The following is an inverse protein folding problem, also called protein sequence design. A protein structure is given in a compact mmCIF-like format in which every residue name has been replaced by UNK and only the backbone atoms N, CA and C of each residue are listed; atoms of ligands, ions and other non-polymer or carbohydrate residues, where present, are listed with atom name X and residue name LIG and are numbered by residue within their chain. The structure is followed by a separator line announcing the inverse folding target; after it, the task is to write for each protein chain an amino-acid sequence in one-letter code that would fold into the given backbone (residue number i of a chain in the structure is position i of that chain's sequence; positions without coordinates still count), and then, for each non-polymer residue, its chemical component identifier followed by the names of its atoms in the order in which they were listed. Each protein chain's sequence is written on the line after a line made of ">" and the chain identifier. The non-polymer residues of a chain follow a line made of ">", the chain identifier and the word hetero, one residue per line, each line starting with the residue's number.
data_IF_793945737169
#
_entry.id   IF_793945737169
#
_cell.length_a   1.000
_cell.length_b   1.000
_cell.length_c   1.000
_cell.angle_alpha   90.00
_cell.angle_beta   90.00
_cell.angle_gamma   90.00
#
_symmetry.space_group_name_H-M   'P 1'
#
loop_
_entity.id
_entity.type
_entity.pdbx_description
1 polymer ?
#
# COMPACT_ATOMS: atom_id res chain seq x y z
N UNK A 1 -2.99 15.15 58.05
CA UNK A 1 -3.62 14.61 56.55
C UNK A 1 -4.60 13.67 56.84
N UNK A 2 -5.99 13.83 56.20
CA UNK A 2 -7.34 13.55 56.56
C UNK A 2 -7.64 12.56 55.59
N UNK A 3 -8.06 11.75 55.67
CA UNK A 3 -8.16 10.09 55.07
C UNK A 3 -9.53 10.97 53.98
N UNK A 4 -10.33 11.82 54.38
CA UNK A 4 -10.69 12.34 53.06
C UNK A 4 -10.13 13.23 52.03
N UNK A 5 -8.48 13.65 52.54
CA UNK A 5 -7.96 13.83 50.96
C UNK A 5 -7.18 12.60 50.49
N UNK A 6 -6.65 12.05 51.06
CA UNK A 6 -5.84 10.51 50.80
C UNK A 6 -6.64 10.06 50.03
N UNK A 7 -8.30 10.22 49.99
CA UNK A 7 -9.28 9.30 49.07
C UNK A 7 -9.54 10.53 47.92
N UNK A 8 -9.69 11.36 48.02
CA UNK A 8 -9.90 12.27 46.80
C UNK A 8 -8.03 12.11 46.11
N UNK A 9 -7.32 12.15 46.64
CA UNK A 9 -5.97 11.76 45.64
C UNK A 9 -5.92 10.49 44.73
N UNK A 10 -6.29 9.57 45.86
CA UNK A 10 -6.68 7.97 45.25
C UNK A 10 -7.52 8.28 44.18
N UNK A 11 -8.73 8.55 44.11
CA UNK A 11 -10.00 8.85 43.32
C UNK A 11 -9.10 9.86 41.72
N UNK A 12 -8.89 10.88 42.10
CA UNK A 12 -8.10 11.68 41.05
C UNK A 12 -7.17 11.05 40.28
N UNK A 13 -6.28 9.98 40.71
CA UNK A 13 -5.56 9.21 40.25
C UNK A 13 -5.80 8.14 39.32
N UNK A 14 -6.82 7.25 39.92
CA UNK A 14 -8.13 6.99 39.51
C UNK A 14 -8.51 7.00 38.65
N UNK A 15 -9.18 8.20 38.22
CA UNK A 15 -9.76 8.44 37.17
C UNK A 15 -8.87 9.59 35.44
N UNK A 16 -7.56 9.66 36.45
CA UNK A 16 -6.28 9.97 35.62
C UNK A 16 -5.52 8.47 34.43
N UNK A 17 -5.68 7.30 34.98
CA UNK A 17 -5.40 6.11 34.68
C UNK A 17 -6.47 5.51 33.64
N UNK A 18 -7.87 6.16 33.98
CA UNK A 18 -8.79 5.60 33.06
C UNK A 18 -8.87 6.60 32.02
N UNK A 19 -8.80 7.98 32.04
CA UNK A 19 -8.64 8.64 30.98
C UNK A 19 -7.10 8.75 29.95
N UNK A 20 -5.97 8.43 30.68
CA UNK A 20 -4.78 7.13 29.97
C UNK A 20 -5.56 6.33 28.92
N UNK A 21 -5.85 5.54 29.54
CA UNK A 21 -6.38 4.21 28.91
C UNK A 21 -7.12 4.15 27.91
N UNK A 22 -8.47 5.33 28.08
CA UNK A 22 -9.09 5.70 27.05
C UNK A 22 -8.95 6.33 25.66
N UNK A 23 -7.77 7.38 25.94
CA UNK A 23 -6.56 8.33 25.42
C UNK A 23 -6.12 6.94 24.16
N UNK A 24 -5.61 5.83 24.95
CA UNK A 24 -4.76 4.81 23.97
C UNK A 24 -5.74 4.13 23.35
N UNK A 25 -6.78 3.90 23.74
CA UNK A 25 -8.01 2.92 22.79
C UNK A 25 -8.48 3.77 21.93
N UNK A 26 -8.51 5.27 21.80
CA UNK A 26 -9.39 5.77 21.08
C UNK A 26 -8.00 6.29 19.72
N UNK A 27 -6.54 6.39 20.08
CA UNK A 27 -5.94 6.19 19.33
C UNK A 27 -5.59 4.74 18.58
N UNK A 28 -5.88 3.71 18.96
CA UNK A 28 -5.71 2.38 18.61
C UNK A 28 -7.33 2.28 17.73
N UNK A 29 -8.51 2.84 18.11
CA UNK A 29 -9.78 2.86 17.08
C UNK A 29 -9.44 3.54 16.08
N UNK A 30 -8.82 4.59 16.13
CA UNK A 30 -8.96 5.64 14.95
C UNK A 30 -7.87 4.93 13.66
N UNK A 31 -7.04 4.20 14.15
CA UNK A 31 -5.79 3.73 13.24
C UNK A 31 -6.76 2.31 12.36
N UNK A 32 -7.41 1.53 13.35
CA UNK A 32 -7.99 0.16 13.11
C UNK A 32 -9.15 0.97 12.24
N UNK A 33 -10.08 1.81 12.42
CA UNK A 33 -11.11 2.99 11.74
C UNK A 33 -9.87 3.40 10.31
N UNK A 34 -9.60 3.62 10.13
CA UNK A 34 -8.53 4.08 9.20
C UNK A 34 -7.90 2.60 7.55
N UNK A 35 -7.75 1.79 8.41
CA UNK A 35 -7.50 0.58 8.26
C UNK A 35 -8.64 -0.54 7.41
N UNK A 36 -9.72 -0.18 8.02
CA UNK A 36 -11.04 -0.36 7.49
C UNK A 36 -12.04 0.25 6.52
N UNK A 37 -11.68 1.25 6.23
CA UNK A 37 -11.91 2.52 5.14
C UNK A 37 -11.03 2.42 4.34
N UNK A 38 -10.21 2.21 4.38
CA UNK A 38 -9.26 1.63 3.43
C UNK A 38 -9.39 0.94 2.51
N UNK A 39 -9.41 -0.51 3.06
CA UNK A 39 -9.70 -1.79 2.51
C UNK A 39 -10.79 -1.71 1.66
N UNK A 40 -12.33 -1.18 2.70
CA UNK A 40 -13.55 -0.52 1.81
C UNK A 40 -13.29 0.36 0.65
N UNK A 41 -12.42 0.73 0.76
CA UNK A 41 -12.17 1.61 -0.64
C UNK A 41 -11.49 1.18 -1.63
N UNK A 42 -10.52 0.25 -1.42
CA UNK A 42 -10.03 -0.79 -1.82
C UNK A 42 -10.97 -1.68 -2.37
N UNK A 43 -11.49 -2.45 -2.26
CA UNK A 43 -12.73 -3.19 -2.81
C UNK A 43 -13.62 -2.91 -3.59
N UNK A 44 -14.00 -1.31 -2.94
CA UNK A 44 -14.89 -0.54 -3.54
C UNK A 44 -14.31 -0.18 -5.03
N UNK A 45 -13.11 -0.11 -5.30
CA UNK A 45 -12.27 0.01 -6.24
C UNK A 45 -12.40 -1.09 -7.38
N UNK A 46 -11.71 -1.95 -6.48
CA UNK A 46 -11.58 -3.20 -7.13
C UNK A 46 -12.96 -3.73 -7.67
N UNK A 47 -14.58 -3.36 -7.31
CA UNK A 47 -15.72 -3.52 -7.78
C UNK A 47 -15.99 -2.69 -8.73
N UNK A 48 -15.16 -1.48 -8.63
CA UNK A 48 -15.37 -0.28 -9.69
C UNK A 48 -14.53 -0.58 -10.96
N UNK A 49 -13.43 -0.97 -10.82
CA UNK A 49 -12.64 -1.19 -11.86
C UNK A 49 -11.88 -2.64 -12.04
N UNK A 50 -12.04 -3.47 -11.88
CA UNK A 50 -11.95 -4.98 -12.09
C UNK A 50 -13.19 -5.93 -12.20
N UNK A 51 -14.17 -5.57 -12.53
CA UNK A 51 -15.33 -6.64 -12.58
C UNK A 51 -15.12 -7.60 -13.61
N UNK A 52 -13.76 -7.79 -13.99
CA UNK A 52 -13.24 -9.21 -14.76
C UNK A 52 -12.26 -9.31 -14.76
N UNK A 53 -11.57 -9.58 -12.98
CA UNK A 53 -10.12 -10.22 -12.87
C UNK A 53 -9.91 -11.60 -12.96
N UNK A 54 -10.72 -12.32 -13.19
CA UNK A 54 -11.18 -13.92 -12.99
C UNK A 54 -11.66 -14.59 -14.58
N UNK A 55 -11.70 -13.33 -15.34
CA UNK A 55 -12.27 -14.03 -16.86
C UNK A 55 -11.14 -14.69 -17.49
N UNK A 56 -11.37 -15.57 -18.33
CA UNK A 56 -9.94 -16.39 -19.22
C UNK A 56 -9.69 -15.31 -20.00
N UNK A 57 -10.31 -13.84 -20.71
CA UNK A 57 -9.39 -13.04 -21.19
C UNK A 57 -8.33 -11.96 -20.25
N UNK A 58 -9.18 -11.97 -19.30
CA UNK A 58 -7.92 -11.25 -18.16
C UNK A 58 -6.79 -12.48 -17.69
N UNK A 59 -7.09 -13.25 -17.84
CA UNK A 59 -6.07 -14.35 -17.35
C UNK A 59 -5.06 -14.39 -18.77
N UNK A 60 -5.32 -14.48 -20.21
CA UNK A 60 -4.42 -14.69 -21.62
C UNK A 60 -4.29 -13.37 -21.52
N UNK A 61 -4.43 -11.88 -21.27
CA UNK A 61 -3.82 -10.69 -21.06
C UNK A 61 -2.99 -10.74 -19.73
N UNK A 62 -2.72 -11.07 -19.03
CA UNK A 62 -1.90 -11.41 -17.71
C UNK A 62 -0.54 -12.17 -18.07
N UNK A 63 -1.11 -13.79 -18.87
CA UNK A 63 -0.09 -14.30 -19.13
C UNK A 63 0.58 -14.19 -20.28
N UNK A 64 0.24 -13.12 -21.29
CA UNK A 64 0.84 -12.33 -22.56
C UNK A 64 1.72 -11.40 -21.88
N UNK A 65 1.21 -10.65 -20.94
CA UNK A 65 2.09 -9.44 -20.11
C UNK A 65 3.46 -9.79 -19.64
N UNK A 66 3.66 -10.91 -18.91
CA UNK A 66 4.74 -11.78 -18.64
C UNK A 66 6.14 -11.41 -19.58
N UNK A 67 5.84 -12.11 -20.78
CA UNK A 67 7.05 -11.72 -21.63
C UNK A 67 6.89 -10.72 -22.47
N UNK A 68 5.74 -9.95 -23.32
CA UNK A 68 5.69 -9.06 -24.01
C UNK A 68 5.56 -7.30 -23.06
N UNK A 69 6.31 -6.55 -24.22
CA UNK A 69 5.62 -5.33 -23.82
C UNK A 69 4.88 -4.61 -23.48
N UNK A 70 4.44 -4.13 -22.76
CA UNK A 70 3.11 -2.85 -23.11
C UNK A 70 3.00 -1.92 -24.08
N UNK A 71 3.89 -1.91 -24.69
CA UNK A 71 3.25 -1.27 -26.28
C UNK A 71 2.76 -2.39 -27.41
N UNK A 72 3.60 -3.26 -27.20
CA UNK A 72 2.77 -4.70 -28.49
C UNK A 72 1.80 -5.06 -27.66
N UNK A 73 1.42 -5.14 -26.87
CA UNK A 73 -0.38 -5.50 -26.13
C UNK A 73 -1.19 -4.49 -27.44
N UNK A 74 -2.35 -5.29 -27.70
CA UNK A 74 -3.39 -4.48 -28.11
C UNK A 74 -4.02 -3.70 -27.41
N UNK A 75 -4.43 -2.52 -28.04
CA UNK A 75 -4.88 -1.49 -27.23
C UNK A 75 -6.01 -2.14 -26.06
N UNK A 76 -7.16 -2.78 -26.18
CA UNK A 76 -8.01 -3.45 -25.28
C UNK A 76 -7.08 -4.21 -24.42
N UNK A 77 -6.22 -4.78 -24.44
CA UNK A 77 -5.55 -5.65 -23.59
C UNK A 77 -4.11 -4.23 -22.69
N UNK A 78 -3.93 -3.62 -23.20
CA UNK A 78 -3.32 -2.40 -22.40
C UNK A 78 -3.86 -1.86 -21.81
N UNK A 79 -5.52 -1.34 -21.97
CA UNK A 79 -6.19 -1.32 -21.17
C UNK A 79 -6.75 -1.99 -19.65
N UNK A 80 -6.78 -3.25 -19.88
CA UNK A 80 -6.54 -4.17 -19.02
C UNK A 80 -5.82 -4.29 -18.01
N UNK A 81 -4.74 -4.94 -18.83
CA UNK A 81 -3.28 -5.02 -17.59
C UNK A 81 -3.14 -3.61 -16.78
N UNK A 82 -3.51 -2.41 -18.20
CA UNK A 82 -2.93 -0.91 -17.01
C UNK A 82 -3.71 -0.55 -16.04
N UNK A 83 -5.23 -0.61 -15.72
CA UNK A 83 -6.10 -1.24 -14.51
C UNK A 83 -5.59 -1.62 -13.55
N UNK A 84 -5.50 -3.36 -13.88
CA UNK A 84 -5.23 -3.87 -13.00
C UNK A 84 -3.69 -3.61 -12.47
N UNK A 85 -2.96 -3.50 -13.42
CA UNK A 85 -1.42 -2.65 -12.49
C UNK A 85 -1.25 -1.58 -11.82
N UNK A 86 -2.36 -0.85 -12.07
CA UNK A 86 -2.45 0.61 -11.47
C UNK A 86 -2.81 0.38 -9.78
N UNK A 87 -4.03 -0.21 -10.03
CA UNK A 87 -5.05 -0.95 -8.73
C UNK A 87 -3.89 -1.64 -7.90
N UNK A 88 -2.83 -3.00 -8.07
CA UNK A 88 -2.10 -3.13 -7.82
C UNK A 88 -1.10 -2.34 -7.12
N UNK A 89 -0.04 -1.88 -8.21
CA UNK A 89 0.55 -0.74 -7.65
C UNK A 89 -0.24 0.06 -6.46
N UNK A 90 -0.86 0.72 -6.65
CA UNK A 90 -1.80 1.70 -5.61
C UNK A 90 -1.96 0.50 -4.24
N UNK A 91 -2.23 -0.48 -4.33
CA UNK A 91 -2.61 -1.59 -3.05
C UNK A 91 -1.14 -1.60 -2.78
N UNK A 92 0.37 -1.71 -2.70
CA UNK A 92 1.59 -1.59 -2.37
C UNK A 92 2.05 -0.12 -1.42
N UNK A 93 1.09 1.43 -1.85
CA UNK A 93 1.14 2.20 -1.81
C UNK A 93 0.26 2.58 -0.53
N UNK A 94 -0.88 2.17 -0.76
CA UNK A 94 -1.56 2.11 0.55
C UNK A 94 -1.41 1.31 1.58
N UNK A 95 -0.67 0.04 1.29
CA UNK A 95 -0.27 -1.14 2.54
C UNK A 95 1.05 -0.19 3.55
N UNK A 96 2.13 0.41 2.56
CA UNK A 96 2.84 1.30 3.33
C UNK A 96 2.76 2.88 3.85
N UNK A 97 1.41 3.09 3.29
CA UNK A 97 0.91 4.42 4.19
C UNK A 97 0.21 3.95 5.41
N UNK A 98 -0.43 2.96 5.47
CA UNK A 98 -1.12 2.72 6.16
C UNK A 98 0.15 2.01 7.91
N UNK A 99 1.34 1.80 7.39
CA UNK A 99 2.14 0.23 7.39
C UNK A 99 1.79 -0.76 8.63
N UNK A 100 1.27 -1.50 7.08
CA UNK A 100 1.17 -2.95 7.32
C UNK A 100 2.76 -3.47 6.92
N UNK A 101 2.70 -4.75 7.89
CA UNK A 101 3.77 -5.26 7.78
C UNK A 101 5.04 -4.59 8.58
N UNK A 102 4.47 -4.00 9.58
CA UNK A 102 5.55 -2.72 10.29
C UNK A 102 6.45 -1.90 9.47
N UNK A 103 5.77 -1.63 8.11
CA UNK A 103 7.04 -1.37 6.67
C UNK A 103 8.46 -1.97 6.81
N UNK A 104 7.78 -3.51 7.36
CA UNK A 104 9.25 -4.05 6.87
C UNK A 104 9.90 -4.04 5.24
N UNK A 105 11.08 -3.48 5.04
CA UNK A 105 11.55 -3.87 3.78
C UNK A 105 11.67 -4.52 3.06
N UNK A 106 12.19 -6.01 3.43
CA UNK A 106 11.71 -6.90 2.61
C UNK A 106 10.30 -7.42 2.21
N UNK A 107 9.35 -7.21 2.63
CA UNK A 107 7.65 -7.62 2.67
C UNK A 107 8.06 -6.34 0.99
N UNK A 108 7.82 -5.59 1.36
CA UNK A 108 7.51 -4.33 0.08
C UNK A 108 7.83 -4.82 -0.98
N UNK A 109 9.95 -5.04 -0.68
CA UNK A 109 10.61 -5.68 -1.73
C UNK A 109 9.96 -6.71 -2.60
N UNK A 110 9.38 -7.91 -1.80
CA UNK A 110 8.63 -8.96 -2.34
C UNK A 110 7.11 -8.13 -3.61
N UNK A 111 6.68 -7.40 -2.22
CA UNK A 111 5.45 -6.89 -3.46
C UNK A 111 5.37 -6.67 -4.84
N UNK A 112 6.48 -5.67 -4.84
CA UNK A 112 7.55 -5.10 -5.94
C UNK A 112 7.88 -6.17 -6.92
N UNK A 113 8.70 -7.27 -6.70
CA UNK A 113 9.32 -8.38 -7.21
C UNK A 113 8.06 -9.10 -7.86
N UNK A 114 7.06 -9.34 -7.09
CA UNK A 114 5.87 -9.83 -7.75
C UNK A 114 5.25 -9.09 -8.73
N UNK A 115 4.76 -7.77 -8.55
CA UNK A 115 4.53 -6.57 -9.58
C UNK A 115 5.60 -6.98 -10.59
N UNK A 116 6.85 -6.57 -10.74
CA UNK A 116 7.44 -6.95 -11.61
C UNK A 116 7.73 -8.27 -12.04
N UNK A 117 7.16 -8.80 -11.78
CA UNK A 117 7.72 -10.23 -13.43
C UNK A 117 6.90 -10.21 -13.89
N UNK A 118 6.21 -8.79 -14.49
CA UNK A 118 5.78 -8.79 -16.06
C UNK A 118 6.48 -7.76 -16.46
N UNK A 119 6.86 -8.23 -17.65
CA UNK A 119 7.40 -7.26 -18.73
C UNK A 119 7.14 -5.93 -18.79
N UNK A 120 5.36 -5.75 -19.31
CA UNK A 120 4.61 -5.07 -19.20
C UNK A 120 4.77 -4.13 -17.98
N UNK A 121 4.59 -4.33 -17.04
CA UNK A 121 5.06 -3.58 -15.36
C UNK A 121 6.07 -3.35 -14.97
N UNK A 122 7.31 -3.78 -16.07
CA UNK A 122 8.83 -3.05 -15.60
C UNK A 122 8.55 -2.15 -16.36
N UNK A 123 7.85 -1.44 -17.70
CA UNK A 123 7.90 -0.91 -18.35
C UNK A 123 7.31 0.52 -18.01
N UNK A 124 5.82 0.14 -17.36
CA UNK A 124 4.86 1.08 -16.61
C UNK A 124 5.70 1.90 -15.68
N UNK A 125 6.61 0.71 -14.86
CA UNK A 125 7.05 1.51 -13.65
C UNK A 125 8.54 2.21 -14.14
N UNK A 126 8.99 2.64 -15.24
CA UNK A 126 9.48 3.35 -16.29
C UNK A 126 9.00 4.73 -16.40
N UNK A 127 7.97 4.53 -17.31
CA UNK A 127 6.85 5.21 -17.64
C UNK A 127 6.32 6.28 -16.98
N UNK A 128 5.75 5.80 -16.00
CA UNK A 128 5.11 6.38 -14.74
C UNK A 128 5.45 6.50 -13.58
N UNK A 129 5.28 5.09 -12.87
CA UNK A 129 5.18 5.10 -11.45
C UNK A 129 6.16 5.42 -10.85
N UNK A 130 7.70 5.42 -11.17
CA UNK A 130 8.80 6.42 -10.09
C UNK A 130 8.41 7.45 -9.95
N UNK A 131 7.87 8.49 -10.95
CA UNK A 131 7.35 9.88 -11.11
C UNK A 131 6.27 9.95 -9.65
N UNK A 132 5.43 8.79 -10.26
CA UNK A 132 4.14 9.37 -9.40
C UNK A 132 4.63 8.77 -8.07
N UNK A 133 5.59 7.68 -7.56
CA UNK A 133 6.10 7.49 -6.15
C UNK A 133 6.75 8.82 -5.13
N UNK A 134 7.33 9.51 -6.79
CA UNK A 134 8.22 10.21 -6.18
C UNK A 134 7.89 11.79 -5.87
N UNK A 135 6.63 11.93 -6.43
CA UNK A 135 5.65 13.19 -6.04
C UNK A 135 4.97 12.93 -4.90
N UNK A 136 4.61 11.91 -4.57
CA UNK A 136 4.05 11.35 -3.39
C UNK A 136 5.25 11.17 -2.34
N UNK A 137 6.03 10.76 -2.34
CA UNK A 137 6.81 11.12 -1.06
C UNK A 137 8.11 12.45 -0.92
N UNK A 138 7.76 12.97 -2.08
CA UNK A 138 8.02 14.64 -1.70
C UNK A 138 7.24 15.27 -1.38
N UNK A 139 6.03 15.16 -1.01
CA UNK A 139 4.66 16.17 -0.84
C UNK A 139 5.04 16.12 0.35
N UNK A 140 5.53 17.73 0.40
CA UNK A 140 5.49 17.97 2.12
C UNK A 140 3.59 18.27 2.58
N UNK A 141 2.29 18.23 2.02
CA UNK A 141 1.27 18.37 2.39
C UNK A 141 0.87 16.71 2.78
N UNK A 142 1.64 16.13 2.35
CA UNK A 142 1.34 14.67 2.76
C UNK A 142 2.21 14.40 4.31
N UNK A 143 1.52 13.36 5.07
CA UNK A 143 2.36 12.86 6.57
C UNK A 143 2.80 11.57 5.56
N UNK A 144 3.07 11.32 4.26
CA UNK A 144 3.55 10.25 3.74
C UNK A 144 5.16 10.09 4.03
N UNK A 145 5.14 8.19 4.44
CA UNK A 145 6.63 8.08 5.05
C UNK A 145 7.28 7.62 3.76
N UNK A 146 8.53 8.46 3.71
CA UNK A 146 9.43 7.94 2.74
C UNK A 146 10.36 6.53 3.14
N UNK A 147 10.74 6.05 1.49
CA UNK A 147 10.88 4.66 1.22
C UNK A 147 10.60 3.90 0.33
N UNK A 148 9.81 4.00 0.17
CA UNK A 148 9.01 2.81 -0.85
C UNK A 148 9.09 2.81 -1.93
N UNK A 149 9.72 4.50 -2.89
CA UNK A 149 10.62 4.77 -3.89
C UNK A 149 11.81 3.97 -3.94
N UNK A 150 12.57 4.15 -2.90
CA UNK A 150 14.04 3.60 -3.09
C UNK A 150 14.40 1.96 -2.87
N UNK A 151 13.33 1.34 -2.03
CA UNK A 151 12.73 -0.23 -1.94
C UNK A 151 12.20 -0.63 -3.17
N UNK A 152 11.30 -0.19 -3.96
CA UNK A 152 10.99 -0.47 -5.33
C UNK A 152 12.31 -0.24 -6.53
N UNK A 153 12.83 0.47 -6.58
CA UNK A 153 14.06 0.49 -7.20
C UNK A 153 15.13 -0.50 -6.92
N UNK A 154 15.26 -1.00 -5.75
CA UNK A 154 16.27 -1.89 -5.21
C UNK A 154 15.36 -3.41 -6.10
N UNK A 155 14.26 -3.44 -6.31
CA UNK A 155 13.23 -4.81 -6.41
C UNK A 155 13.41 -4.71 -8.07
N UNK A 156 13.28 -3.28 -8.78
CA UNK A 156 13.47 -3.12 -10.09
C UNK A 156 14.57 -3.68 -10.37
N UNK A 157 15.66 -3.57 -9.93
CA UNK A 157 17.10 -3.38 -10.49
C UNK A 157 17.62 -5.13 -10.18
N UNK A 158 17.33 -5.65 -9.18
CA UNK A 158 17.22 -7.03 -8.50
C UNK A 158 16.40 -7.89 -10.17
N UNK A 159 15.96 -7.36 -10.82
CA UNK A 159 14.92 -8.16 -11.80
C UNK A 159 15.93 -8.03 -12.83
N UNK A 160 16.31 -7.03 -13.51
CA UNK A 160 17.07 -6.38 -14.67
C UNK A 160 18.29 -7.44 -14.39
N UNK A 161 19.04 -7.09 -13.30
CA UNK A 161 19.97 -8.29 -13.20
C UNK A 161 20.02 -9.42 -13.53
N UNK A 162 20.52 -10.38 -14.65
CA UNK A 162 20.60 -11.86 -14.66
C UNK A 162 21.07 -12.42 -13.47
N UNK A 163 20.39 -13.08 -12.59
CA UNK A 163 21.43 -14.21 -11.59
C UNK A 163 22.28 -15.22 -11.94
N UNK A 164 23.55 -14.08 -11.85
CA UNK A 164 24.91 -15.16 -11.51
C UNK A 164 24.90 -16.50 -11.49
#
# INVERSE_FOLDING_TARGET
>A
MDITSIAQIVSGIATLVVALVLLIQLRQQHKDAEIQIAIMSETMNEKIYNFGNYDQNFIDVMMKAISTSFEDLHENEQFIFRQWHSVAHRRIIQDWRLGRANRDPLAYKIAYKQLFRFKSSLELWTIRDQDLLKNIENNSKTNFKTGLLKIANEAYLEIQEPIQ
#
